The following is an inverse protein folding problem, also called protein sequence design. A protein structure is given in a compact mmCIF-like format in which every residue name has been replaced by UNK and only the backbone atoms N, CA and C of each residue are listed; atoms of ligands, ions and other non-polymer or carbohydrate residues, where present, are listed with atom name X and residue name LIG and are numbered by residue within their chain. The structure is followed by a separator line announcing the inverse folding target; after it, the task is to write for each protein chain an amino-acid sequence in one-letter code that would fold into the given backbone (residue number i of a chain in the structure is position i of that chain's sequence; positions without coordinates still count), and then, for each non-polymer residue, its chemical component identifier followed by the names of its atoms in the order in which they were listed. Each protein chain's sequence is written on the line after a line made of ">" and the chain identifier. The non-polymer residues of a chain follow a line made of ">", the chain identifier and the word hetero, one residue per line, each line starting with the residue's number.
data_IF_921236137687
#
_entry.id   IF_921236137687
#
_cell.length_a   1.000
_cell.length_b   1.000
_cell.length_c   1.000
_cell.angle_alpha   90.00
_cell.angle_beta   90.00
_cell.angle_gamma   90.00
#
_symmetry.space_group_name_H-M   'P 1'
#
loop_
_entity.id
_entity.type
_entity.pdbx_description
1 polymer ?
#
# COMPACT_ATOMS: atom_id res chain seq x y z
N UNK A 1 -9.38 -14.24 -10.96
CA UNK A 1 -9.24 -14.87 -9.44
C UNK A 1 -10.41 -15.42 -9.02
N UNK A 2 -11.95 -14.89 -9.26
CA UNK A 2 -13.32 -16.07 -9.13
C UNK A 2 -13.09 -17.42 -8.93
N UNK A 3 -12.54 -17.80 -10.26
CA UNK A 3 -12.22 -19.66 -10.46
C UNK A 3 -11.64 -20.17 -9.48
N UNK A 4 -10.36 -19.54 -8.84
CA UNK A 4 -9.29 -19.78 -8.08
C UNK A 4 -9.60 -19.28 -6.77
N UNK A 5 -10.10 -18.17 -6.62
CA UNK A 5 -10.63 -18.13 -5.16
C UNK A 5 -9.00 -18.00 -4.16
N UNK A 6 -7.99 -17.61 -4.30
CA UNK A 6 -6.71 -17.52 -3.77
C UNK A 6 -7.03 -17.27 -2.41
N UNK A 7 -5.84 -17.79 -1.41
CA UNK A 7 -5.56 -17.47 -0.05
C UNK A 7 -5.01 -16.46 -0.05
N UNK A 8 -3.83 -16.23 -1.01
CA UNK A 8 -2.96 -15.39 -1.10
C UNK A 8 -2.98 -14.84 -2.58
N UNK A 9 -2.76 -13.24 -2.86
CA UNK A 9 -2.61 -12.81 -4.07
C UNK A 9 -1.77 -11.69 -4.21
N UNK A 10 -0.69 -11.28 -4.29
CA UNK A 10 0.42 -10.33 -5.15
C UNK A 10 -0.24 -9.61 -5.67
N UNK A 11 -0.74 -8.26 -5.55
CA UNK A 11 -1.33 -7.20 -6.39
C UNK A 11 -0.74 -6.20 -6.02
N UNK A 12 -1.22 -5.49 -7.04
CA UNK A 12 -0.99 -3.88 -7.43
C UNK A 12 -1.87 -2.49 -6.92
N UNK A 13 -1.93 -1.69 -6.90
CA UNK A 13 -2.48 -0.56 -6.54
C UNK A 13 -3.70 -0.12 -7.33
N UNK A 14 -3.51 -0.44 -8.58
CA UNK A 14 -4.60 -0.71 -9.67
C UNK A 14 -5.66 -1.00 -9.58
N UNK A 15 -5.33 -2.76 -8.60
CA UNK A 15 -6.52 -3.81 -8.66
C UNK A 15 -7.49 -3.42 -7.87
N UNK A 16 -6.86 -2.83 -6.28
CA UNK A 16 -7.82 -2.09 -5.44
C UNK A 16 -8.69 -0.56 -5.75
N UNK A 17 -8.14 0.17 -6.52
CA UNK A 17 -8.34 1.11 -6.91
C UNK A 17 -10.30 0.89 -8.04
N UNK A 18 -9.92 -0.27 -8.50
CA UNK A 18 -10.88 -0.78 -9.61
C UNK A 18 -12.14 -1.48 -8.62
N UNK A 19 -11.51 -1.94 -7.52
CA UNK A 19 -12.07 -2.66 -6.90
C UNK A 19 -12.98 -1.39 -5.95
N UNK A 20 -12.49 -0.63 -5.34
CA UNK A 20 -13.06 0.80 -4.84
C UNK A 20 -13.79 1.46 -5.75
N UNK A 21 -13.70 1.64 -6.96
CA UNK A 21 -14.66 2.72 -8.00
C UNK A 21 -15.72 2.09 -7.64
N UNK A 22 -15.80 0.46 -8.30
CA UNK A 22 -17.07 -0.56 -8.52
C UNK A 22 -17.66 -0.43 -6.99
N UNK A 23 -17.17 -0.40 -6.11
CA UNK A 23 -18.08 -0.35 -4.29
C UNK A 23 -18.34 0.88 -4.70
N UNK A 24 -17.92 2.42 -5.23
CA UNK A 24 -18.80 3.32 -4.88
C UNK A 24 -20.07 4.03 -5.83
N UNK A 25 -19.22 3.26 -7.07
CA UNK A 25 -20.50 2.65 -8.36
C UNK A 25 -21.95 2.65 -7.55
N UNK A 26 -21.68 1.02 -6.58
CA UNK A 26 -22.52 0.20 -6.64
C UNK A 26 -23.43 1.24 -5.34
N UNK A 27 -22.72 1.79 -4.41
CA UNK A 27 -23.00 2.56 -3.44
C UNK A 27 -24.13 3.88 -4.13
N UNK A 28 -23.78 4.50 -5.13
CA UNK A 28 -24.51 5.37 -5.56
C UNK A 28 -25.60 5.19 -6.66
N UNK A 29 -25.47 3.77 -7.33
CA UNK A 29 -27.30 3.50 -8.11
C UNK A 29 -27.90 2.96 -6.98
N UNK A 30 -27.30 2.70 -5.19
CA UNK A 30 -28.24 2.36 -4.40
C UNK A 30 -28.85 3.29 -3.67
N UNK A 31 -30.32 2.92 -3.34
CA UNK A 31 -30.99 4.09 -2.19
C UNK A 31 -31.56 3.67 -1.19
N UNK A 32 -32.25 4.59 -0.72
CA UNK A 32 -32.81 4.31 0.75
C UNK A 32 -32.10 2.98 1.83
N UNK A 33 -32.66 2.11 2.49
CA UNK A 33 -32.02 1.67 3.76
C UNK A 33 -30.44 0.97 3.05
N UNK A 34 -30.55 0.27 1.84
CA UNK A 34 -29.58 -0.40 1.56
C UNK A 34 -28.43 0.43 1.50
N UNK A 35 -28.35 1.79 0.83
CA UNK A 35 -27.07 2.95 0.96
C UNK A 35 -26.94 3.11 2.03
N UNK A 36 -27.91 3.58 3.38
CA UNK A 36 -27.30 3.26 4.65
C UNK A 36 -26.05 2.79 5.51
N UNK A 37 -27.12 1.12 4.70
CA UNK A 37 -26.58 0.30 5.91
C UNK A 37 -24.85 0.18 4.83
N UNK A 38 -24.73 0.25 3.47
CA UNK A 38 -23.43 -0.07 2.78
C UNK A 38 -22.34 1.26 3.61
N UNK A 39 -22.72 2.70 3.59
CA UNK A 39 -21.88 2.92 4.24
C UNK A 39 -22.08 3.20 5.67
N UNK A 40 -22.87 3.29 6.58
CA UNK A 40 -22.89 2.41 8.22
C UNK A 40 -21.60 1.24 8.06
N UNK A 41 -21.78 0.05 7.64
CA UNK A 41 -20.50 -0.67 7.16
C UNK A 41 -19.10 -0.67 7.09
N UNK A 42 -18.59 0.80 5.65
CA UNK A 42 -17.85 1.40 6.27
C UNK A 42 -17.47 1.88 7.06
N UNK A 43 -17.89 2.45 7.45
CA UNK A 43 -17.47 3.52 8.88
C UNK A 43 -17.59 2.53 10.00
N UNK A 44 -18.55 1.71 10.33
CA UNK A 44 -17.91 0.67 11.29
C UNK A 44 -16.69 0.04 11.48
N UNK A 45 -16.72 -0.34 10.27
CA UNK A 45 -15.17 -1.30 9.65
C UNK A 45 -13.81 0.09 9.73
N UNK A 46 -14.49 1.02 9.30
CA UNK A 46 -12.87 1.73 9.40
C UNK A 46 -12.61 2.36 11.33
N UNK A 47 -13.59 2.35 11.86
CA UNK A 47 -13.19 2.74 13.02
C UNK A 47 -12.96 1.37 13.59
N UNK A 48 -13.61 0.08 13.35
CA UNK A 48 -12.79 -1.28 14.08
C UNK A 48 -11.52 -1.22 13.45
N UNK A 49 -11.06 -1.72 12.62
CA UNK A 49 -9.77 -1.47 11.92
C UNK A 49 -8.99 -0.54 11.92
N UNK A 50 -8.95 0.35 11.33
CA UNK A 50 -7.91 1.88 11.55
C UNK A 50 -8.12 2.32 12.75
N UNK A 51 -9.31 2.73 13.36
CA UNK A 51 -8.85 3.87 14.80
C UNK A 51 -8.99 2.57 16.08
N UNK A 52 -8.66 1.19 15.82
CA UNK A 52 -8.69 0.28 16.74
C UNK A 52 -8.05 -0.73 16.73
N UNK A 53 -8.11 -1.69 16.24
CA UNK A 53 -6.93 -2.78 15.40
C UNK A 53 -6.04 -2.36 14.95
N UNK A 54 -5.46 -1.37 14.30
CA UNK A 54 -4.40 -0.39 13.69
C UNK A 54 -3.77 -0.59 14.66
N UNK A 55 -4.02 0.05 15.64
CA UNK A 55 -3.41 0.68 17.03
C UNK A 55 -2.82 -0.25 18.32
N UNK A 56 -3.40 -1.23 17.70
CA UNK A 56 -3.16 -2.21 18.91
C UNK A 56 -4.27 -2.29 20.04
N UNK A 57 -5.32 -1.66 19.66
CA UNK A 57 -6.65 -1.16 20.98
C UNK A 57 -7.88 -2.10 20.30
N UNK A 58 -8.16 -2.03 21.77
CA UNK A 58 -9.36 -3.56 21.68
C UNK A 58 -11.05 -2.41 21.27
N UNK A 59 -12.01 -2.60 20.13
CA UNK A 59 -12.78 -1.46 19.80
C UNK A 59 -13.61 -1.89 20.87
N UNK A 60 -14.87 -0.72 20.79
CA UNK A 60 -15.48 -0.52 21.69
C UNK A 60 -16.81 -1.72 21.40
N UNK A 61 -17.64 -2.65 22.25
CA UNK A 61 -18.26 -3.50 22.21
C UNK A 61 -19.43 -3.67 21.12
N UNK A 62 -19.97 -2.23 21.25
CA UNK A 62 -21.14 -2.07 20.11
C UNK A 62 -20.62 -2.41 18.48
N UNK A 63 -19.03 -1.53 18.60
CA UNK A 63 -18.84 -1.72 17.48
C UNK A 63 -18.33 -3.09 16.59
N UNK A 64 -17.65 -3.64 17.89
CA UNK A 64 -17.30 -5.01 17.60
C UNK A 64 -18.76 -5.98 17.20
N UNK A 65 -19.87 -5.89 18.12
CA UNK A 65 -20.88 -6.81 17.38
C UNK A 65 -21.60 -6.30 16.12
N UNK A 66 -21.42 -5.20 16.00
CA UNK A 66 -21.91 -4.41 14.40
C UNK A 66 -20.91 -5.06 13.46
N UNK A 67 -19.68 -4.79 14.05
CA UNK A 67 -18.69 -5.69 12.77
C UNK A 67 -18.65 -6.73 12.57
N UNK A 68 -19.17 -7.89 13.65
CA UNK A 68 -19.18 -8.87 13.17
C UNK A 68 -20.33 -9.28 12.42
N UNK A 69 -21.24 -8.68 12.55
CA UNK A 69 -22.96 -8.14 11.71
C UNK A 69 -22.50 -8.08 10.31
N UNK A 70 -21.81 -7.19 10.02
CA UNK A 70 -21.24 -7.00 8.53
C UNK A 70 -20.39 -8.01 8.19
N UNK A 71 -19.74 -8.19 8.75
CA UNK A 71 -18.68 -9.11 8.22
C UNK A 71 -19.13 -10.69 7.79
N UNK A 72 -20.30 -10.93 8.02
CA UNK A 72 -21.03 -11.86 7.72
C UNK A 72 -21.79 -11.68 6.40
N UNK A 73 -22.57 -10.66 6.49
CA UNK A 73 -23.21 -10.01 5.16
C UNK A 73 -22.28 -9.07 4.55
N UNK A 74 -21.93 -8.20 4.51
CA UNK A 74 -21.40 -6.98 3.51
C UNK A 74 -20.50 -7.39 3.29
N UNK A 75 -19.27 -7.17 4.28
CA UNK A 75 -17.96 -7.57 3.84
C UNK A 75 -17.78 -8.83 2.84
N UNK A 76 -18.74 -10.14 3.93
CA UNK A 76 -18.35 -11.18 2.91
C UNK A 76 -19.27 -11.28 1.56
N UNK A 77 -20.10 -10.84 1.12
CA UNK A 77 -20.62 -10.69 0.19
C UNK A 77 -19.42 -9.76 -0.75
N UNK A 78 -18.94 -8.56 -0.55
CA UNK A 78 -18.03 -7.82 -1.00
C UNK A 78 -16.79 -8.90 -1.54
N UNK A 79 -16.07 -9.69 -0.27
CA UNK A 79 -15.05 -10.45 -1.18
C UNK A 79 -15.34 -11.61 -1.53
N UNK A 80 -16.65 -12.34 -1.88
CA UNK A 80 -17.43 -13.33 -2.78
C UNK A 80 -17.35 -12.59 -4.01
N UNK A 81 -17.80 -11.42 -4.31
CA UNK A 81 -18.32 -10.71 -5.82
C UNK A 81 -16.64 -10.36 -6.28
N UNK A 82 -15.25 -10.09 -5.50
CA UNK A 82 -14.09 -10.11 -5.91
C UNK A 82 -13.57 -11.41 -6.52
N UNK A 83 -13.96 -12.06 -5.54
CA UNK A 83 -13.46 -13.89 -5.73
C UNK A 83 -12.42 -13.82 -4.59
N UNK A 84 -12.50 -13.33 -3.21
CA UNK A 84 -10.85 -13.30 -2.46
C UNK A 84 -11.80 -13.74 -1.30
N UNK A 85 -12.66 -14.55 -1.13
CA UNK A 85 -12.89 -14.95 0.52
C UNK A 85 -12.31 -15.83 1.22
N UNK A 86 -11.42 -16.45 0.21
CA UNK A 86 -10.37 -17.34 0.90
C UNK A 86 -9.08 -16.29 1.57
N UNK A 87 -9.09 -15.64 0.87
CA UNK A 87 -7.94 -15.20 1.24
C UNK A 87 -7.91 -14.24 2.23
N UNK A 88 -6.52 -14.42 3.03
CA UNK A 88 -5.75 -13.80 4.53
C UNK A 88 -4.97 -12.62 4.56
N UNK A 89 -4.19 -13.19 3.47
CA UNK A 89 -3.03 -11.94 2.98
C UNK A 89 -3.01 -11.40 1.62
N UNK A 90 -2.30 -9.86 1.33
CA UNK A 90 -2.24 -9.39 -0.08
C UNK A 90 -1.65 -8.43 -0.35
N UNK A 91 -0.26 -8.96 -0.10
CA UNK A 91 0.83 -8.59 -0.30
C UNK A 91 0.31 -7.00 -1.85
N UNK A 92 0.38 -5.90 -1.96
CA UNK A 92 0.21 -4.83 -2.64
C UNK A 92 2.06 -3.97 -2.70
N UNK A 93 2.11 -3.75 -3.93
CA UNK A 93 3.35 -3.18 -4.26
C UNK A 93 3.37 -2.59 -5.73
N UNK A 94 4.86 -1.99 -5.91
CA UNK A 94 4.98 -2.01 -7.38
C UNK A 94 4.63 -0.13 -7.87
N UNK A 95 4.03 0.26 -7.31
CA UNK A 95 3.05 1.62 -7.07
C UNK A 95 2.77 2.40 -5.77
N UNK A 96 2.61 3.95 -5.45
CA UNK A 96 1.91 4.46 -4.25
C UNK A 96 0.78 3.89 -4.31
N UNK A 97 -0.33 3.44 -2.96
CA UNK A 97 -1.11 3.33 -2.59
C UNK A 97 -1.59 4.34 -2.55
N UNK A 98 -2.61 4.95 -3.38
CA UNK A 98 -3.64 6.46 -2.07
C UNK A 98 -4.18 6.11 -1.10
N UNK A 99 -3.81 6.83 -0.15
CA UNK A 99 -4.38 6.90 1.28
C UNK A 99 -5.72 6.23 1.48
N UNK A 100 -6.90 6.76 0.71
CA UNK A 100 -8.42 6.48 0.98
C UNK A 100 -8.47 4.71 0.55
N UNK A 101 -7.84 4.82 -0.90
CA UNK A 101 -7.80 3.04 -1.41
C UNK A 101 -7.42 2.00 0.05
N UNK A 102 -5.97 2.37 0.70
CA UNK A 102 -5.31 1.78 1.99
C UNK A 102 -6.49 1.94 2.78
N UNK A 103 -7.13 2.59 3.12
CA UNK A 103 -8.28 2.73 4.33
C UNK A 103 -9.19 2.46 4.07
N UNK A 104 -9.65 2.61 2.70
CA UNK A 104 -11.27 1.87 2.36
C UNK A 104 -10.73 0.01 2.25
N UNK A 105 -9.68 -0.14 2.05
CA UNK A 105 -9.66 -2.23 1.96
C UNK A 105 -9.32 -2.72 3.12
N UNK A 106 -9.06 -1.93 4.13
CA UNK A 106 -8.88 -2.17 5.27
C UNK A 106 -10.16 -1.86 6.63
N UNK A 107 -10.73 -1.31 6.06
CA UNK A 107 -12.33 -0.76 6.08
C UNK A 107 -13.33 -2.19 5.78
N UNK A 108 -13.06 -2.36 4.98
CA UNK A 108 -13.77 -3.49 4.56
C UNK A 108 -13.20 -4.92 5.08
N UNK A 109 -12.27 -5.15 6.35
CA UNK A 109 -11.61 -6.52 6.72
C UNK A 109 -10.85 -6.89 5.57
N UNK A 110 -10.32 -6.40 4.93
CA UNK A 110 -9.17 -7.09 3.85
C UNK A 110 -7.94 -6.43 4.39
N UNK A 111 -6.76 -7.80 4.47
CA UNK A 111 -5.70 -7.95 4.84
C UNK A 111 -4.97 -7.30 3.71
N UNK A 112 -4.54 -6.35 3.27
CA UNK A 112 -3.67 -5.82 2.51
C UNK A 112 -2.00 -5.33 3.40
N UNK A 113 -1.51 -5.60 2.62
CA UNK A 113 0.08 -5.45 3.16
C UNK A 113 0.57 -4.65 2.74
N UNK A 114 1.07 -3.07 2.34
CA UNK A 114 1.95 -2.42 1.67
C UNK A 114 3.29 -2.91 1.77
N UNK A 115 4.20 -2.91 0.44
CA UNK A 115 5.01 -2.91 0.43
C UNK A 115 5.72 -2.06 -0.54
N UNK A 116 7.25 -2.22 0.02
CA UNK A 116 8.66 -1.23 -1.31
C UNK A 116 9.60 -1.91 -1.62
N UNK A 117 9.75 -1.74 -2.82
CA UNK A 117 10.92 -3.01 -3.09
C UNK A 117 11.10 -2.34 -4.39
N UNK A 118 12.18 -3.20 -5.22
CA UNK A 118 12.74 -2.96 -6.70
C UNK A 118 12.91 -3.98 -7.31
N UNK A 119 13.51 -4.51 -8.25
CA UNK A 119 14.21 -5.66 -8.68
C UNK A 119 15.39 -5.76 -8.53
N UNK A 120 16.15 -4.58 -8.29
CA UNK A 120 17.56 -4.29 -7.74
C UNK A 120 17.67 -4.86 -6.08
N UNK A 121 16.69 -4.80 -5.55
CA UNK A 121 16.45 -5.46 -4.03
C UNK A 121 16.08 -6.56 -3.50
N UNK A 122 15.95 -7.55 -4.94
CA UNK A 122 15.15 -8.82 -4.62
C UNK A 122 13.86 -8.68 -4.02
N UNK A 123 13.13 -8.16 -4.67
CA UNK A 123 11.64 -7.82 -4.63
C UNK A 123 11.35 -6.32 -3.58
N UNK A 124 11.79 -7.20 -2.04
CA UNK A 124 10.79 -6.49 -1.25
C UNK A 124 12.05 -5.45 -0.12
N UNK A 125 12.21 -4.00 0.17
CA UNK A 125 12.65 -3.41 1.20
C UNK A 125 12.07 -3.40 2.74
N UNK A 126 11.11 -3.02 2.62
CA UNK A 126 10.03 -2.98 3.89
C UNK A 126 8.62 -3.12 3.12
N UNK A 127 7.85 -3.41 4.03
CA UNK A 127 6.29 -3.23 4.43
C UNK A 127 6.03 -3.09 5.35
N UNK A 128 4.45 -2.51 5.39
CA UNK A 128 3.52 -2.47 6.70
C UNK A 128 3.31 -3.87 7.70
N UNK A 129 3.35 -3.38 8.77
CA UNK A 129 3.08 -4.56 10.12
C UNK A 129 1.79 -4.60 10.31
N UNK A 130 1.33 -5.49 10.51
CA UNK A 130 -0.10 -5.91 10.62
C UNK A 130 -0.80 -5.12 11.58
N UNK A 131 -0.09 -4.81 12.95
CA UNK A 131 -0.34 -3.40 13.66
C UNK A 131 0.37 -2.47 14.34
N UNK A 132 -0.01 -1.38 14.30
CA UNK A 132 1.48 -0.15 14.69
C UNK A 132 2.08 0.65 13.35
N UNK A 133 0.80 0.35 11.84
CA UNK A 133 1.11 1.03 10.96
C UNK A 133 0.51 2.29 10.88
N UNK A 134 1.22 3.19 10.33
CA UNK A 134 1.04 4.73 9.62
C UNK A 134 0.06 4.48 8.29
N UNK A 135 -0.92 5.10 8.19
CA UNK A 135 -1.54 5.16 6.54
C UNK A 135 -0.36 6.09 5.73
N UNK A 136 -0.23 5.44 4.70
CA UNK A 136 0.69 6.16 3.55
C UNK A 136 2.07 5.50 3.66
N UNK A 137 2.40 5.38 5.00
CA UNK A 137 3.91 4.50 4.97
C UNK A 137 4.14 3.16 3.89
N UNK A 138 4.89 2.65 3.46
CA UNK A 138 5.22 1.52 2.96
C UNK A 138 5.67 0.41 4.13
N UNK A 139 5.92 1.19 5.29
CA UNK A 139 6.06 0.31 6.74
C UNK A 139 7.79 0.21 7.01
N UNK A 140 7.78 -0.81 8.02
CA UNK A 140 9.19 -1.25 8.20
C UNK A 140 10.65 -1.95 7.23
N UNK A 141 11.47 -1.57 7.98
CA UNK A 141 12.27 -2.17 6.90
C UNK A 141 12.62 -3.45 6.99
N UNK A 142 13.07 -4.19 6.33
CA UNK A 142 12.94 -6.24 6.74
C UNK A 142 14.48 -6.31 6.67
N UNK A 143 14.27 -7.05 8.12
CA UNK A 143 15.84 -7.81 8.60
C UNK A 143 17.23 -8.35 7.31
N UNK A 144 17.87 -7.29 7.74
CA UNK A 144 19.17 -7.69 6.67
C UNK A 144 19.20 -6.62 5.64
N UNK A 145 18.33 -5.95 5.79
CA UNK A 145 18.51 -4.53 4.71
C UNK A 145 18.70 -3.05 5.76
N UNK A 146 19.78 -2.32 5.19
CA UNK A 146 19.81 -1.40 5.26
C UNK A 146 19.53 -0.32 4.90
N UNK A 147 19.28 0.93 5.30
CA UNK A 147 18.19 1.75 4.62
C UNK A 147 19.04 3.45 5.01
N UNK A 148 18.90 4.13 4.25
CA UNK A 148 19.37 5.51 4.63
C UNK A 148 18.97 6.34 3.60
N UNK A 149 18.53 7.80 4.13
CA UNK A 149 18.45 8.79 3.27
C UNK A 149 19.07 9.37 3.13
N UNK A 150 19.80 9.99 1.66
CA UNK A 150 20.86 10.62 0.95
C UNK A 150 20.44 12.17 0.75
N UNK A 151 21.26 12.48 0.00
CA UNK A 151 21.46 13.64 -0.57
C UNK A 151 19.54 13.68 -1.21
N UNK A 152 18.93 15.08 -1.86
CA UNK A 152 18.10 14.38 -2.43
C UNK A 152 16.25 13.87 -1.77
N UNK A 153 16.95 13.84 -0.31
CA UNK A 153 15.49 12.74 0.07
C UNK A 153 15.62 11.55 -0.76
N UNK A 154 17.05 11.17 -1.24
CA UNK A 154 16.90 9.53 -2.20
C UNK A 154 17.31 8.65 -1.48
N UNK A 155 16.44 7.47 -1.16
CA UNK A 155 16.29 6.58 -0.47
C UNK A 155 17.51 5.17 -1.07
N UNK A 156 18.36 4.73 -0.14
CA UNK A 156 19.57 4.53 -0.24
C UNK A 156 19.89 3.16 0.11
N UNK A 157 19.83 1.94 -0.39
CA UNK A 157 19.89 0.70 -0.11
C UNK A 157 21.42 0.00 0.13
N UNK A 158 21.28 -1.14 1.01
CA UNK A 158 22.69 -1.65 1.79
C UNK A 158 22.24 -3.36 2.00
N UNK A 159 23.12 -4.44 1.80
CA UNK A 159 22.24 -5.50 2.13
C UNK A 159 22.59 -6.82 0.88
N UNK A 160 22.50 -7.95 1.52
CA UNK A 160 22.43 -9.10 1.13
C UNK A 160 21.79 -8.93 -0.09
N UNK A 161 20.31 -8.78 -0.14
CA UNK A 161 19.32 -8.85 -1.27
C UNK A 161 19.56 -8.02 -2.19
N UNK A 162 20.43 -6.68 -2.23
CA UNK A 162 20.85 -5.96 -2.67
C UNK A 162 21.38 -6.45 -4.20
N UNK A 163 21.28 -6.28 -5.62
CA UNK A 163 22.26 -6.87 -6.46
C UNK A 163 23.64 -6.53 -6.80
N UNK A 164 24.12 -7.40 -7.24
CA UNK A 164 26.00 -6.98 -7.38
C UNK A 164 26.15 -5.68 -8.68
N UNK A 165 24.80 -5.95 -9.29
CA UNK A 165 25.13 -4.75 -10.57
C UNK A 165 24.29 -5.19 -11.74
N UNK A 166 24.72 -4.50 -12.86
CA UNK A 166 23.81 -4.70 -14.32
C UNK A 166 24.40 -5.46 -14.98
N UNK A 167 24.47 -6.50 -15.61
CA UNK A 167 24.97 -7.58 -16.66
C UNK A 167 25.64 -6.84 -17.66
N UNK A 168 26.85 -7.07 -17.63
CA UNK A 168 27.70 -6.14 -18.88
C UNK A 168 27.69 -5.05 -18.96
N UNK A 169 27.13 -4.37 -17.71
CA UNK A 169 27.21 -2.42 -17.83
C UNK A 169 27.70 -1.96 -16.45
N UNK A 170 29.02 -2.00 -16.04
CA UNK A 170 30.16 -1.74 -15.83
C UNK A 170 29.40 -0.50 -15.20
N UNK A 171 29.87 0.78 -16.54
CA UNK A 171 29.21 1.99 -16.11
C UNK A 171 28.24 2.22 -15.38
N UNK A 172 27.01 1.36 -16.02
CA UNK A 172 25.25 1.78 -15.03
C UNK A 172 25.60 1.16 -13.45
N UNK A 173 26.50 0.18 -13.61
CA UNK A 173 26.65 -0.67 -11.98
C UNK A 173 27.70 0.45 -11.16
N UNK A 174 28.38 1.01 -11.45
CA UNK A 174 29.52 2.25 -10.98
C UNK A 174 28.23 3.30 -10.64
N UNK A 175 27.65 3.99 -11.84
CA UNK A 175 26.97 5.18 -11.49
C UNK A 175 25.44 4.75 -10.33
N UNK A 176 25.21 3.09 -9.92
CA UNK A 176 23.85 2.98 -9.32
C UNK A 176 24.53 2.53 -7.70
N UNK A 177 26.04 1.82 -7.63
CA UNK A 177 26.30 1.42 -6.49
C UNK A 177 27.43 2.74 -6.09
N UNK A 178 27.38 2.92 -4.69
CA UNK A 178 28.85 3.50 -4.26
C UNK A 178 29.89 2.32 -3.74
N UNK A 179 31.18 3.23 -4.12
CA UNK A 179 32.32 1.92 -3.53
C UNK A 179 32.21 0.70 -2.54
N UNK A 180 31.60 1.58 -0.87
CA UNK A 180 30.92 0.89 0.09
C UNK A 180 29.59 0.72 0.29
N UNK A 181 29.23 0.32 -1.11
CA UNK A 181 28.30 -0.34 -1.43
C UNK A 181 27.18 -0.22 -1.33
N UNK A 182 26.61 1.19 -0.92
CA UNK A 182 25.08 1.58 -1.36
C UNK A 182 24.88 1.22 -2.73
N UNK A 183 23.52 1.53 -2.88
CA UNK A 183 22.32 1.42 -3.99
C UNK A 183 21.73 2.94 -4.16
N UNK A 184 21.99 3.41 -5.21
CA UNK A 184 21.09 4.52 -5.81
C UNK A 184 19.31 4.08 -5.97
N UNK A 185 19.01 4.23 -5.55
CA UNK A 185 17.76 3.54 -5.87
C UNK A 185 16.34 4.62 -6.97
N UNK A 186 17.03 5.87 -6.58
CA UNK A 186 16.14 7.01 -7.27
C UNK A 186 15.12 7.42 -7.51
N UNK A 187 14.54 6.31 -5.83
CA UNK A 187 13.19 7.17 -5.09
C UNK A 187 13.70 8.27 -3.99
N UNK A 188 12.57 9.10 -3.67
CA UNK A 188 12.82 9.57 -2.38
C UNK A 188 11.55 9.11 -1.58
N UNK A 189 12.23 9.42 -0.39
CA UNK A 189 11.43 9.27 1.04
C UNK A 189 12.04 9.52 2.35
N UNK A 190 11.62 9.17 3.60
CA UNK A 190 11.92 9.66 4.59
C UNK A 190 11.77 8.67 5.53
N UNK A 191 11.94 8.88 6.66
CA UNK A 191 10.93 8.25 7.96
C UNK A 191 10.29 8.68 8.74
N UNK A 192 9.49 8.47 9.20
CA UNK A 192 8.73 8.57 10.10
C UNK A 192 8.10 7.39 11.37
N UNK A 193 8.49 8.05 12.83
CA UNK A 193 7.45 6.95 13.62
C UNK A 193 8.52 5.28 13.46
N UNK A 194 9.70 4.93 13.00
CA UNK A 194 9.95 4.33 12.30
C UNK A 194 9.68 3.10 11.36
N UNK A 195 9.11 3.89 10.16
CA UNK A 195 8.63 3.61 9.05
C UNK A 195 9.01 4.37 7.90
N UNK A 196 9.22 3.22 6.98
CA UNK A 196 9.56 4.60 5.03
C UNK A 196 8.38 5.02 4.91
N UNK A 197 8.49 5.91 4.48
CA UNK A 197 7.14 6.60 3.46
C UNK A 197 7.91 7.04 1.93
N UNK A 198 7.34 6.84 1.14
CA UNK A 198 7.83 7.09 -0.32
C UNK A 198 6.99 8.43 -0.54
N UNK A 199 8.11 9.85 -1.52
CA UNK A 199 7.28 10.81 -2.24
C UNK A 199 6.85 10.73 -3.12
N UNK A 200 8.24 10.94 -3.95
CA UNK A 200 8.04 10.82 -5.37
C UNK A 200 9.56 10.18 -6.27
N UNK A 201 9.61 9.93 -7.28
CA UNK A 201 10.83 9.67 -7.76
C UNK A 201 11.83 10.71 -8.28
N UNK A 202 13.02 10.84 -8.19
CA UNK A 202 14.16 11.46 -8.11
C UNK A 202 13.86 12.02 -9.92
N UNK A 203 14.21 10.91 -10.40
CA UNK A 203 14.36 11.41 -12.31
C UNK A 203 12.85 11.33 -12.93
N UNK A 204 12.13 12.23 -11.85
CA UNK A 204 10.74 12.81 -12.68
C UNK A 204 10.89 14.23 -11.93
N UNK A 205 11.60 14.52 -11.18
CA UNK A 205 11.47 15.66 -10.62
C UNK A 205 12.35 16.20 -11.72
N UNK A 206 13.58 15.80 -12.12
CA UNK A 206 14.51 16.63 -13.57
C UNK A 206 13.96 16.73 -14.70
N UNK A 207 12.58 16.18 -14.67
CA UNK A 207 11.63 16.40 -16.28
C UNK A 207 10.88 17.74 -15.97
N UNK A 208 10.41 18.09 -14.84
CA UNK A 208 9.48 18.93 -14.69
C UNK A 208 10.20 20.28 -14.46
N UNK A 209 11.68 20.37 -14.12
CA UNK A 209 12.94 21.59 -13.67
C UNK A 209 12.92 22.53 -15.15
N UNK A 210 12.25 22.22 -16.27
CA UNK A 210 12.31 22.42 -17.52
C UNK A 210 10.87 23.45 -17.96
N UNK A 211 9.73 23.03 -16.66
CA UNK A 211 8.51 23.50 -16.51
C UNK A 211 7.98 23.79 -15.61
N UNK A 212 7.40 25.12 -15.27
CA UNK A 212 7.20 25.66 -14.13
C UNK A 212 5.93 25.16 -13.42
N UNK A 213 6.15 24.78 -12.00
CA UNK A 213 5.48 24.33 -10.71
C UNK A 213 3.99 24.48 -11.21
N UNK A 214 3.64 23.29 -11.76
CA UNK A 214 2.43 23.23 -11.38
C UNK A 214 1.82 21.80 -11.68
N UNK A 215 1.03 21.48 -10.03
CA UNK A 215 0.23 20.16 -9.77
C UNK A 215 -0.01 20.06 -10.57
N UNK A 216 0.32 18.86 -11.08
CA UNK A 216 -1.01 17.98 -11.68
C UNK A 216 -1.31 16.73 -11.18
N UNK A 217 -2.42 17.00 -10.43
CA UNK A 217 -3.49 16.82 -9.92
C UNK A 217 -4.02 16.17 -11.54
N UNK A 218 -4.29 14.84 -11.64
CA UNK A 218 -4.66 13.97 -12.47
C UNK A 218 -6.25 14.32 -12.85
N UNK A 219 -6.10 14.86 -13.72
CA UNK A 219 -7.82 15.44 -14.25
C UNK A 219 -7.72 14.12 -14.86
N UNK A 220 -9.70 13.30 -13.98
CA UNK A 220 -9.95 13.00 -14.54
C UNK A 220 -10.71 13.45 -15.99
N UNK A 221 -10.60 12.44 -17.20
CA UNK A 221 -11.56 12.50 -18.31
C UNK A 221 -12.37 11.15 -18.06
#
# INVERSE_FOLDING_TARGET
>A
IKEIRPTLMCSVPRFWEKVYAGVQEKINETTGLKKALMLDAIRVGRIHNLDYLRLGKTPPVMNQLKYKFYEKTIYSLLKKTIGIENGNFFPTAGAAVPDEINEFVHSVGINMVVGYGLTESTATVSCTLPVGYDIGSVGVVLPGIEVKIGEDNEILLRGKTITKGYYKKAEATAAAIEPDGWFHTGDAGYFKNGQLFLTERIKDLFKTSTVSYTHLRAHET
#
